data_IF_605998670763
#
_entry.id   IF_605998670763
#
_cell.length_a   1.000
_cell.length_b   1.000
_cell.length_c   1.000
_cell.angle_alpha   90.00
_cell.angle_beta   90.00
_cell.angle_gamma   90.00
#
_symmetry.space_group_name_H-M   'P 1'
#
loop_
_entity.id
_entity.type
_entity.pdbx_description
1 polymer ?
#
# COMPACT_ATOMS: atom_id res chain seq x y z
N UNK A 1 29.93 -5.37 18.84
CA UNK A 1 29.07 -4.26 18.13
C UNK A 1 29.99 -3.34 17.26
N UNK A 2 30.94 -3.95 17.01
CA UNK A 2 31.86 -2.76 16.00
C UNK A 2 31.39 -3.29 14.34
N UNK A 3 30.74 -3.94 13.69
CA UNK A 3 30.40 -3.82 12.49
C UNK A 3 29.81 -2.37 11.97
N UNK A 4 30.18 -1.91 10.97
CA UNK A 4 30.05 -0.42 10.80
C UNK A 4 28.85 -0.34 9.76
N UNK A 5 28.76 -1.98 9.15
CA UNK A 5 27.39 -1.91 8.21
C UNK A 5 26.39 -2.48 8.92
N UNK A 6 26.44 -2.40 10.72
CA UNK A 6 24.97 -3.40 11.13
C UNK A 6 24.42 -2.25 10.90
N UNK A 7 23.91 -1.09 11.43
CA UNK A 7 23.09 -0.08 11.14
C UNK A 7 22.31 -0.13 9.10
N UNK A 8 23.41 -0.42 8.46
CA UNK A 8 22.65 -0.06 7.24
C UNK A 8 21.74 -1.78 6.72
N UNK A 9 22.44 -2.35 7.62
CA UNK A 9 21.39 -4.05 7.64
C UNK A 9 20.03 -3.89 8.24
N UNK A 10 20.17 -3.20 9.46
CA UNK A 10 18.39 -2.81 10.24
C UNK A 10 17.64 -2.01 8.83
N UNK A 11 18.41 -0.94 8.07
CA UNK A 11 17.87 -0.07 7.51
C UNK A 11 17.36 -0.92 5.78
N UNK A 12 18.11 -1.71 5.56
CA UNK A 12 18.03 -2.55 4.17
C UNK A 12 17.40 -4.15 4.11
N UNK A 13 17.04 -4.27 5.75
CA UNK A 13 16.14 -5.66 6.27
C UNK A 13 15.00 -5.71 5.67
N UNK A 14 14.43 -7.03 5.42
CA UNK A 14 13.62 -7.64 4.45
C UNK A 14 12.49 -7.69 5.50
N UNK A 15 11.39 -6.66 6.03
CA UNK A 15 10.68 -6.51 6.62
C UNK A 15 9.61 -7.62 6.12
N UNK A 16 9.25 -7.56 4.98
CA UNK A 16 8.10 -8.53 4.53
C UNK A 16 8.36 -9.63 4.24
N UNK A 17 9.66 -10.39 4.29
CA UNK A 17 9.77 -11.57 4.30
C UNK A 17 10.31 -12.52 5.52
N UNK A 18 10.02 -11.97 6.67
CA UNK A 18 10.50 -12.50 8.13
C UNK A 18 9.33 -13.87 8.47
N UNK A 19 10.54 -14.73 8.29
CA UNK A 19 9.82 -16.17 8.64
C UNK A 19 8.55 -16.01 9.94
N UNK A 20 7.66 -16.43 9.70
CA UNK A 20 6.50 -16.45 10.86
C UNK A 20 7.23 -17.05 12.92
N UNK A 21 8.36 -18.28 12.37
CA UNK A 21 9.13 -19.02 13.28
C UNK A 21 9.80 -17.79 14.14
N UNK A 22 10.33 -17.36 13.70
CA UNK A 22 10.90 -15.77 14.38
C UNK A 22 10.46 -14.72 14.82
N UNK A 23 9.03 -14.29 14.04
CA UNK A 23 8.36 -13.27 14.98
C UNK A 23 7.32 -14.28 15.89
N UNK A 24 7.37 -15.28 15.79
CA UNK A 24 6.25 -15.87 17.39
C UNK A 24 7.41 -16.14 18.35
N UNK A 25 8.50 -16.06 18.52
CA UNK A 25 10.05 -16.23 18.87
C UNK A 25 9.86 -14.70 20.15
N UNK A 26 9.74 -13.93 18.83
CA UNK A 26 10.01 -12.69 19.29
C UNK A 26 8.51 -11.96 20.21
N UNK A 27 7.85 -12.41 19.57
CA UNK A 27 6.24 -11.70 20.37
C UNK A 27 6.61 -12.77 21.73
N UNK A 28 6.42 -14.34 21.26
CA UNK A 28 6.51 -14.80 23.09
C UNK A 28 8.12 -14.58 23.76
N UNK A 29 8.81 -14.21 24.15
CA UNK A 29 9.87 -14.06 24.64
C UNK A 29 10.05 -12.83 24.92
N UNK A 30 10.13 -11.49 23.77
CA UNK A 30 10.40 -10.66 24.21
C UNK A 30 9.54 -9.20 24.12
N UNK A 31 8.47 -9.30 23.15
CA UNK A 31 7.24 -7.73 23.79
C UNK A 31 6.77 -8.17 24.70
N UNK A 32 6.40 -9.09 25.11
CA UNK A 32 5.47 -9.07 26.44
C UNK A 32 6.60 -8.99 27.57
N UNK A 33 7.62 -9.01 27.91
CA UNK A 33 8.91 -9.08 28.58
C UNK A 33 9.03 -7.82 29.41
N UNK A 34 8.39 -7.84 30.95
CA UNK A 34 8.10 -6.33 31.59
C UNK A 34 10.05 -5.80 31.35
N UNK A 35 10.75 -6.49 31.44
CA UNK A 35 12.31 -5.79 30.94
C UNK A 35 12.67 -5.26 29.39
N UNK A 36 11.73 -5.94 28.27
CA UNK A 36 12.04 -5.72 27.15
C UNK A 36 10.91 -3.97 26.51
N UNK A 37 10.96 -3.35 27.45
CA UNK A 37 10.41 -2.08 27.38
C UNK A 37 11.17 -0.96 26.75
N UNK A 38 11.16 -0.30 26.20
CA UNK A 38 12.29 1.00 25.82
C UNK A 38 12.56 1.77 27.08
N UNK A 39 11.09 2.47 27.20
CA UNK A 39 11.36 3.27 29.04
C UNK A 39 12.57 2.25 29.92
N UNK A 40 12.01 0.73 29.94
CA UNK A 40 13.30 0.18 30.83
C UNK A 40 14.90 -0.01 30.07
N UNK A 41 14.75 -0.29 29.60
CA UNK A 41 16.06 -0.19 28.59
C UNK A 41 16.77 0.62 28.47
N UNK A 42 16.32 2.07 28.48
CA UNK A 42 16.95 3.76 27.76
C UNK A 42 17.71 3.32 29.35
N UNK A 43 17.40 3.24 30.72
CA UNK A 43 17.90 3.52 31.86
C UNK A 43 19.27 2.30 31.97
N UNK A 44 19.68 1.64 30.68
CA UNK A 44 20.54 1.26 30.81
C UNK A 44 21.66 1.21 29.60
N UNK A 45 21.04 1.69 28.49
CA UNK A 45 22.07 2.10 27.09
C UNK A 45 20.55 2.91 26.18
N UNK A 46 21.13 3.80 25.70
CA UNK A 46 20.40 4.47 24.66
C UNK A 46 20.65 3.97 23.25
N UNK A 47 21.59 3.10 22.95
CA UNK A 47 21.49 2.32 21.70
C UNK A 47 20.71 1.52 21.92
N UNK A 48 21.07 0.43 23.03
CA UNK A 48 19.87 -0.52 23.24
C UNK A 48 18.36 -0.09 22.87
N UNK A 49 18.30 0.69 23.63
CA UNK A 49 16.66 1.53 23.55
C UNK A 49 16.60 1.28 22.04
N UNK A 50 17.03 1.90 20.92
CA UNK A 50 16.99 1.99 19.89
C UNK A 50 16.67 1.00 18.92
N UNK A 51 17.23 -0.53 19.28
CA UNK A 51 17.25 -1.59 19.51
C UNK A 51 15.71 -2.29 19.74
N UNK A 52 15.46 -1.87 20.26
CA UNK A 52 13.91 -2.05 21.30
C UNK A 52 12.66 -1.76 20.44
N UNK A 53 13.24 -0.69 20.14
CA UNK A 53 12.12 0.33 19.52
C UNK A 53 12.04 -0.36 17.96
N UNK A 54 13.32 -0.81 17.50
CA UNK A 54 13.15 -1.13 15.68
C UNK A 54 13.03 -2.41 15.95
N UNK A 55 13.17 -3.74 17.07
CA UNK A 55 12.47 -4.49 17.16
C UNK A 55 10.72 -4.74 17.41
N UNK A 56 10.34 -4.00 18.04
CA UNK A 56 9.05 -3.77 18.20
C UNK A 56 8.20 -3.07 16.89
N UNK A 57 8.85 -2.04 16.07
CA UNK A 57 7.85 -1.57 15.14
C UNK A 57 8.29 -2.44 14.07
N UNK A 58 9.32 -4.00 14.09
CA UNK A 58 8.97 -5.03 12.84
C UNK A 58 8.11 -5.80 13.39
N UNK A 59 7.79 -5.86 14.78
CA UNK A 59 6.71 -7.25 14.65
C UNK A 59 5.24 -6.10 15.33
N UNK A 60 5.09 -5.15 15.08
CA UNK A 60 3.87 -4.07 14.86
C UNK A 60 3.62 -3.96 12.97
N UNK A 61 4.75 -3.78 12.47
CA UNK A 61 5.03 -4.33 10.75
C UNK A 61 4.30 -5.37 10.31
N UNK A 62 4.81 -6.48 10.68
CA UNK A 62 4.04 -7.65 10.34
C UNK A 62 2.62 -8.28 10.76
N UNK A 63 2.20 -7.55 12.11
CA UNK A 63 0.86 -7.92 12.25
C UNK A 63 -0.09 -6.73 11.48
N UNK A 64 0.25 -5.75 10.89
CA UNK A 64 -0.17 -4.55 10.33
C UNK A 64 -0.25 -5.20 8.30
N UNK A 65 1.41 -5.78 8.35
CA UNK A 65 0.91 -5.77 6.75
C UNK A 65 0.17 -7.21 6.86
N UNK A 66 -0.10 -8.32 7.51
CA UNK A 66 -0.89 -8.98 7.22
C UNK A 66 -2.51 -8.82 7.49
N UNK A 67 -2.78 -7.65 7.92
CA UNK A 67 -4.60 -7.00 7.60
C UNK A 67 -4.28 -6.18 6.34
N UNK A 68 -3.23 -5.59 6.18
CA UNK A 68 -3.14 -4.53 4.98
C UNK A 68 -3.02 -5.14 3.36
N UNK A 69 -2.55 -6.28 3.59
CA UNK A 69 -1.80 -7.46 2.25
C UNK A 69 -3.60 -7.44 1.60
N UNK A 70 -4.39 -8.04 2.09
CA UNK A 70 -6.00 -8.00 1.70
C UNK A 70 -6.90 -6.93 1.60
N UNK A 71 -6.34 -5.73 1.58
CA UNK A 71 -7.15 -4.58 1.61
C UNK A 71 -6.62 -4.15 0.09
N UNK A 72 -4.98 -4.07 -0.22
CA UNK A 72 -4.18 -3.84 -1.03
C UNK A 72 -4.62 -4.70 -2.22
N UNK A 73 -4.58 -6.19 -2.14
CA UNK A 73 -5.09 -6.55 -3.45
C UNK A 73 -6.14 -6.20 -3.54
N UNK A 74 -7.54 -6.44 -2.70
CA UNK A 74 -8.95 -5.50 -3.22
C UNK A 74 -8.61 -4.25 -3.91
N UNK A 75 -8.58 -3.70 -3.52
CA UNK A 75 -8.45 -2.06 -3.84
C UNK A 75 -7.83 -2.43 -5.83
N UNK A 76 -6.41 -3.04 -5.56
CA UNK A 76 -5.89 -3.45 -6.74
C UNK A 76 -6.72 -4.10 -7.86
N UNK A 77 -7.73 -5.10 -7.31
CA UNK A 77 -8.75 -5.64 -7.99
C UNK A 77 -10.04 -4.61 -8.47
N UNK A 78 -10.45 -3.61 -7.35
CA UNK A 78 -10.92 -3.07 -7.89
C UNK A 78 -11.00 -1.41 -8.43
N UNK A 79 -10.20 -1.27 -8.73
CA UNK A 79 -8.89 -0.67 -9.24
C UNK A 79 -9.03 -0.98 -10.89
N UNK A 80 -8.37 -1.96 -10.83
CA UNK A 80 -8.07 -2.61 -12.41
C UNK A 80 -9.70 -2.48 -13.41
N UNK A 81 -10.75 -3.49 -12.11
CA UNK A 81 -12.27 -3.04 -13.03
C UNK A 81 -12.90 -1.40 -13.61
N UNK A 82 -12.57 -0.67 -12.28
CA UNK A 82 -12.71 0.46 -12.63
C UNK A 82 -11.62 1.41 -14.12
N UNK A 83 -11.06 0.97 -14.70
CA UNK A 83 -10.27 1.11 -15.41
C UNK A 83 -10.84 0.45 -16.65
N UNK A 84 -11.14 -0.57 -16.69
CA UNK A 84 -12.13 -1.27 -17.37
C UNK A 84 -13.13 -0.66 -18.33
N UNK A 85 -14.45 -0.28 -16.80
CA UNK A 85 -15.38 0.48 -16.88
C UNK A 85 -15.23 1.58 -17.24
N UNK A 86 -14.42 2.63 -17.06
CA UNK A 86 -14.18 3.80 -17.63
C UNK A 86 -13.25 3.67 -19.27
N UNK A 87 -12.73 2.81 -19.28
CA UNK A 87 -12.54 2.81 -21.04
C UNK A 87 -13.67 2.73 -21.78
N UNK A 88 -14.58 1.84 -21.13
CA UNK A 88 -15.70 0.93 -21.92
C UNK A 88 -16.62 2.97 -22.10
N UNK A 89 -16.96 3.36 -20.63
CA UNK A 89 -17.90 4.18 -20.79
C UNK A 89 -17.11 5.45 -21.75
N UNK A 90 -15.59 5.65 -22.05
CA UNK A 90 -15.07 6.78 -22.81
C UNK A 90 -15.36 6.67 -24.04
N UNK A 91 -15.34 5.13 -24.66
CA UNK A 91 -16.18 4.59 -25.69
C UNK A 91 -17.39 4.85 -26.06
N UNK A 92 -18.61 4.77 -25.72
CA UNK A 92 -19.63 5.08 -25.74
C UNK A 92 -20.09 6.78 -26.00
N UNK A 93 -19.42 7.32 -24.93
CA UNK A 93 -19.19 8.65 -24.93
C UNK A 93 -18.86 9.56 -26.52
N UNK A 94 -17.69 8.95 -26.77
CA UNK A 94 -17.16 9.02 -28.37
C UNK A 94 -18.04 8.94 -29.13
N UNK A 95 -18.65 7.20 -29.20
CA UNK A 95 -20.07 7.13 -30.24
C UNK A 95 -21.29 7.79 -30.26
N UNK A 96 -21.48 8.12 -29.20
CA UNK A 96 -22.72 9.30 -28.85
C UNK A 96 -22.37 10.65 -29.63
N UNK A 97 -21.00 11.00 -29.19
CA UNK A 97 -20.84 12.16 -30.34
C UNK A 97 -20.76 12.19 -31.23
N UNK A 98 -19.91 11.27 -31.68
CA UNK A 98 -20.43 10.74 -33.60
C UNK A 98 -21.80 11.29 -33.66
N UNK A 99 -22.48 10.38 -33.05
CA UNK A 99 -24.21 10.44 -33.58
C UNK A 99 -24.59 11.63 -33.61
N UNK A 100 -24.23 12.49 -32.78
CA UNK A 100 -25.17 13.35 -32.03
C UNK A 100 -24.26 14.68 -33.36
N UNK A 101 -23.00 14.54 -33.43
CA UNK A 101 -22.39 15.74 -34.21
C UNK A 101 -23.10 15.40 -36.09
N UNK A 102 -23.28 14.62 -36.31
CA UNK A 102 -23.68 13.74 -38.08
C UNK A 102 -25.45 14.35 -37.40
N UNK A 103 -26.33 14.30 -36.68
CA UNK A 103 -27.61 14.44 -36.68
C UNK A 103 -27.72 15.29 -36.59
N UNK A 104 -26.59 16.57 -35.76
CA UNK A 104 -26.71 18.07 -36.29
C UNK A 104 -26.53 18.56 -37.39
N UNK A 105 -25.17 17.57 -38.32
CA UNK A 105 -24.81 18.44 -39.13
C UNK A 105 -26.34 17.93 -40.14
N UNK A 106 -26.90 16.87 -40.44
CA UNK A 106 -27.88 16.43 -40.79
C UNK A 106 -29.40 17.79 -40.84
N UNK A 107 -30.08 17.74 -40.02
CA UNK A 107 -30.67 19.10 -39.19
C UNK A 107 -30.47 20.46 -39.99
N UNK A 108 -28.69 21.11 -40.12
CA UNK A 108 -28.57 21.92 -40.38
C UNK A 108 -28.31 22.00 -42.05
N UNK A 109 -28.41 21.21 -43.15
CA UNK A 109 -28.27 20.83 -44.29
C UNK A 109 -29.77 20.65 -44.69
N UNK A 110 -30.93 20.12 -43.90
CA UNK A 110 -32.12 20.25 -44.23
C UNK A 110 -33.20 21.92 -43.61
N UNK A 111 -32.67 22.47 -42.88
CA UNK A 111 -33.11 23.90 -42.33
C UNK A 111 -32.48 25.24 -43.77
N UNK A 112 -31.16 24.63 -44.42
CA UNK A 112 -30.27 25.12 -45.08
C UNK A 112 -31.32 24.73 -47.10
N UNK A 113 -31.94 23.57 -46.92
CA UNK A 113 -32.69 23.18 -48.31
C UNK A 113 -34.14 24.07 -48.30
N UNK A 114 -34.69 23.98 -46.91
CA UNK A 114 -36.02 24.60 -46.82
C UNK A 114 -36.21 26.42 -46.63
N UNK A 115 -35.15 26.99 -46.84
CA UNK A 115 -34.84 28.33 -47.07
C UNK A 115 -34.62 29.01 -48.37
#
# INVERSE_FOLDING_TARGET
LGDLKFLEGLKSYDKDNIPPVVMKRIRERFINHPDFQPAVIKNVSSACEGLCKWVRAMEVYDRVAKVVAPKRERLREAEGLLDIQMQKLNTKRAELKTLMDRLQALNDEFEEMNN
#
